data_IF_809541359694
#
_entry.id   IF_809541359694
#
_cell.length_a   1.000
_cell.length_b   1.000
_cell.length_c   1.000
_cell.angle_alpha   90.00
_cell.angle_beta   90.00
_cell.angle_gamma   90.00
#
_symmetry.space_group_name_H-M   'P 1'
#
loop_
_entity.id
_entity.type
_entity.pdbx_description
1 polymer ?
#
# COMPACT_ATOMS: atom_id res chain seq x y z
N UNK A 1 -25.44 0.87 25.41
CA UNK A 1 -24.38 -0.15 23.48
C UNK A 1 -25.57 -0.33 22.28
N UNK A 2 -25.77 -1.60 22.82
CA UNK A 2 -26.35 -2.28 21.83
C UNK A 2 -27.74 -2.13 20.92
N UNK A 3 -28.26 -1.00 21.34
CA UNK A 3 -29.38 -0.21 20.44
C UNK A 3 -28.61 0.44 19.52
N UNK A 4 -27.47 0.69 19.17
CA UNK A 4 -26.81 2.13 18.51
C UNK A 4 -26.32 1.51 17.27
N UNK A 5 -26.72 2.08 16.12
CA UNK A 5 -25.80 1.76 14.78
C UNK A 5 -24.63 2.15 15.16
N UNK A 6 -23.76 1.55 14.14
CA UNK A 6 -21.95 2.08 13.69
C UNK A 6 -21.58 3.13 13.81
N UNK A 7 -22.48 3.75 13.22
CA UNK A 7 -22.52 5.42 12.87
C UNK A 7 -22.74 6.32 14.00
N UNK A 8 -23.71 5.86 14.74
CA UNK A 8 -24.19 6.61 15.88
C UNK A 8 -22.81 6.69 16.83
N UNK A 9 -22.57 5.05 17.01
CA UNK A 9 -21.09 4.71 17.81
C UNK A 9 -19.94 5.67 17.51
N UNK A 10 -19.64 5.52 16.20
CA UNK A 10 -18.84 6.37 15.45
C UNK A 10 -18.80 7.77 16.09
N UNK A 11 -20.04 8.49 15.70
CA UNK A 11 -20.07 10.05 16.11
C UNK A 11 -19.80 10.41 17.33
N UNK A 12 -20.75 9.29 18.47
CA UNK A 12 -20.37 9.94 19.93
C UNK A 12 -18.71 9.43 20.24
N UNK A 13 -17.65 8.17 19.79
CA UNK A 13 -16.62 8.44 19.85
C UNK A 13 -15.56 9.66 19.37
N UNK A 14 -15.89 10.01 18.12
CA UNK A 14 -15.58 11.44 17.62
C UNK A 14 -15.54 12.72 18.57
N UNK A 15 -16.91 12.95 18.85
CA UNK A 15 -17.43 13.64 20.14
C UNK A 15 -16.42 13.91 21.05
N UNK A 16 -16.12 12.74 21.75
CA UNK A 16 -15.53 12.11 23.02
C UNK A 16 -14.48 12.36 22.89
N UNK A 17 -13.36 11.83 21.40
CA UNK A 17 -12.38 12.07 21.77
C UNK A 17 -11.94 14.03 21.17
N UNK A 18 -13.07 14.83 20.52
CA UNK A 18 -13.20 16.25 20.07
C UNK A 18 -12.52 16.61 21.78
N UNK A 19 -13.62 16.14 22.57
CA UNK A 19 -14.10 16.85 23.84
C UNK A 19 -12.66 16.20 24.76
N UNK A 20 -12.05 15.48 24.93
CA UNK A 20 -10.67 14.90 25.32
C UNK A 20 -9.69 14.54 24.80
N UNK A 21 -8.91 15.46 24.54
CA UNK A 21 -7.56 15.09 23.54
C UNK A 21 -6.71 13.84 24.28
N UNK A 22 -6.87 13.77 25.62
CA UNK A 22 -6.34 12.88 26.52
C UNK A 22 -6.06 11.43 26.11
N UNK A 23 -7.53 11.08 25.72
CA UNK A 23 -8.53 10.03 25.98
C UNK A 23 -8.42 9.42 24.62
N UNK A 24 -7.95 10.26 23.33
CA UNK A 24 -7.31 9.76 21.99
C UNK A 24 -5.91 8.70 22.00
N UNK A 25 -5.12 9.13 23.25
CA UNK A 25 -4.13 8.37 23.31
C UNK A 25 -4.37 7.40 23.69
N UNK A 26 -5.03 7.26 24.70
CA UNK A 26 -5.38 6.02 25.45
C UNK A 26 -6.28 4.56 24.52
N UNK A 27 -7.44 5.40 23.54
CA UNK A 27 -8.11 4.30 22.95
C UNK A 27 -7.31 4.14 21.73
N UNK A 28 -6.64 4.97 21.39
CA UNK A 28 -5.01 3.97 20.12
C UNK A 28 -4.15 2.98 20.95
N UNK A 29 -3.96 3.21 22.04
CA UNK A 29 -3.49 1.77 22.61
C UNK A 29 -4.12 0.86 23.00
N UNK A 30 -5.95 1.07 22.96
CA UNK A 30 -6.26 -0.44 22.65
C UNK A 30 -6.86 -0.61 21.08
N UNK A 31 -5.96 0.19 19.98
CA UNK A 31 -6.64 -0.58 18.47
C UNK A 31 -5.83 -1.58 18.46
N UNK A 32 -6.70 -2.49 17.90
CA UNK A 32 -5.64 -3.84 17.46
C UNK A 32 -4.79 -3.54 16.22
N UNK A 33 -3.68 -4.04 16.10
CA UNK A 33 -3.02 -3.77 15.33
C UNK A 33 -3.50 -4.17 13.99
N UNK A 34 -3.25 -3.58 12.76
CA UNK A 34 -4.33 -3.43 11.74
C UNK A 34 -3.56 -5.06 10.90
N UNK A 35 -4.81 -5.92 11.04
CA UNK A 35 -4.44 -6.98 10.63
C UNK A 35 -4.60 -6.65 8.35
N UNK A 36 -3.05 -6.64 8.27
CA UNK A 36 -2.98 -6.70 6.46
C UNK A 36 -3.68 -8.05 5.48
N UNK A 37 -3.59 -9.05 6.59
CA UNK A 37 -3.89 -10.07 5.79
C UNK A 37 -5.27 -9.94 4.93
N UNK A 38 -6.08 -9.42 5.10
CA UNK A 38 -7.44 -8.97 4.36
C UNK A 38 -7.19 -8.32 3.29
N UNK A 39 -6.00 -7.68 3.19
CA UNK A 39 -5.90 -6.44 1.89
C UNK A 39 -4.91 -7.27 1.09
N UNK A 40 -3.76 -7.98 1.47
CA UNK A 40 -3.26 -9.34 0.69
C UNK A 40 -3.74 -9.51 0.06
N UNK A 41 -4.80 -10.87 1.00
CA UNK A 41 -5.51 -12.11 0.35
C UNK A 41 -6.29 -11.61 -0.64
N UNK A 42 -6.64 -9.98 -0.98
CA UNK A 42 -8.03 -9.53 -1.76
C UNK A 42 -7.12 -9.03 -2.97
N UNK A 43 -5.73 -8.66 -2.62
CA UNK A 43 -4.62 -8.07 -3.76
C UNK A 43 -4.29 -9.28 -4.24
N UNK A 44 -4.05 -10.40 -3.70
CA UNK A 44 -3.63 -11.92 -4.33
C UNK A 44 -4.91 -12.82 -5.08
N UNK A 45 -6.51 -11.82 -4.87
CA UNK A 45 -7.71 -12.63 -5.46
C UNK A 45 -7.61 -11.48 -7.01
N UNK A 46 -7.47 -10.06 -7.05
CA UNK A 46 -7.57 -9.36 -7.65
C UNK A 46 -6.17 -9.79 -8.93
N UNK A 47 -4.98 -9.75 -8.58
CA UNK A 47 -4.22 -10.47 -9.37
C UNK A 47 -4.33 -11.85 -9.86
N UNK A 48 -5.11 -12.84 -9.13
CA UNK A 48 -5.26 -14.21 -10.08
C UNK A 48 -6.13 -13.82 -10.82
N UNK A 49 -7.45 -12.76 -10.87
CA UNK A 49 -8.22 -12.51 -11.96
C UNK A 49 -7.49 -12.14 -12.99
N UNK A 50 -6.56 -11.56 -12.71
CA UNK A 50 -5.68 -11.02 -14.11
C UNK A 50 -5.10 -12.45 -14.88
N UNK A 51 -4.10 -13.45 -14.41
CA UNK A 51 -3.84 -14.35 -14.41
C UNK A 51 -4.75 -15.38 -15.31
N UNK A 52 -5.64 -15.30 -14.72
CA UNK A 52 -7.06 -16.28 -15.14
C UNK A 52 -7.48 -15.69 -16.49
N UNK A 53 -7.55 -14.87 -16.60
CA UNK A 53 -8.29 -14.13 -17.91
C UNK A 53 -6.88 -14.01 -18.93
N UNK A 54 -5.79 -14.35 -18.98
CA UNK A 54 -4.87 -14.97 -19.90
C UNK A 54 -5.38 -15.55 -20.90
N UNK A 55 -4.60 -15.62 -21.93
CA UNK A 55 -4.57 -16.69 -22.85
C UNK A 55 -3.85 -18.33 -21.87
N UNK A 56 -4.59 -19.17 -22.03
CA UNK A 56 -3.80 -20.81 -21.35
C UNK A 56 -3.12 -21.52 -22.43
N UNK A 57 -3.93 -21.38 -23.63
CA UNK A 57 -2.57 -21.45 -25.01
C UNK A 57 -0.71 -21.35 -25.05
N UNK A 58 -0.67 -22.78 -24.92
CA UNK A 58 0.97 -22.29 -25.55
C UNK A 58 1.86 -21.38 -26.69
N UNK A 59 0.72 -21.63 -27.78
CA UNK A 59 1.00 -21.01 -28.78
C UNK A 59 0.43 -19.72 -29.28
N UNK A 60 0.06 -18.85 -28.24
CA UNK A 60 -0.54 -17.52 -27.73
C UNK A 60 0.17 -16.92 -27.56
N UNK A 61 0.77 -15.50 -27.69
CA UNK A 61 1.76 -14.65 -26.91
C UNK A 61 0.59 -14.03 -25.58
N UNK A 62 1.67 -14.06 -24.52
CA UNK A 62 0.67 -13.77 -23.20
C UNK A 62 1.12 -12.19 -22.95
N UNK A 63 1.84 -11.33 -24.10
CA UNK A 63 1.94 -9.76 -23.87
C UNK A 63 1.42 -9.00 -25.21
N UNK A 64 1.26 -9.47 -25.97
CA UNK A 64 0.73 -8.97 -27.01
C UNK A 64 -0.34 -8.39 -26.81
N UNK A 65 -0.84 -7.31 -27.79
CA UNK A 65 -2.64 -6.52 -27.76
C UNK A 65 -3.28 -7.17 -27.23
N UNK A 66 -4.07 -8.43 -27.71
CA UNK A 66 -4.71 -9.48 -27.55
C UNK A 66 -5.04 -9.78 -26.77
N UNK A 67 -4.09 -10.11 -25.55
CA UNK A 67 -4.29 -10.70 -24.19
C UNK A 67 -4.11 -8.86 -23.13
N UNK A 68 -3.37 -8.13 -23.83
CA UNK A 68 -4.09 -7.26 -22.68
C UNK A 68 -5.56 -7.11 -22.56
N UNK A 69 -5.94 -7.32 -23.35
CA UNK A 69 -7.29 -6.32 -23.94
C UNK A 69 -8.51 -7.20 -23.08
N UNK A 70 -7.90 -8.60 -22.82
CA UNK A 70 -8.77 -9.20 -22.05
C UNK A 70 -8.63 -9.48 -20.86
N UNK A 71 -7.32 -8.66 -20.39
CA UNK A 71 -7.17 -8.27 -18.63
C UNK A 71 -6.99 -6.92 -18.35
N UNK A 72 -7.28 -6.44 -19.73
CA UNK A 72 -7.00 -4.65 -18.85
C UNK A 72 -8.46 -4.60 -18.14
N UNK A 73 -9.24 -4.61 -17.90
CA UNK A 73 -10.79 -4.19 -16.72
C UNK A 73 -10.39 -5.20 -15.66
N UNK A 74 -9.31 -6.31 -15.34
CA UNK A 74 -8.86 -6.97 -14.26
C UNK A 74 -7.50 -5.84 -13.87
N UNK A 75 -6.43 -5.15 -14.59
CA UNK A 75 -5.63 -4.42 -13.83
C UNK A 75 -6.16 -3.41 -13.72
N UNK A 76 -6.80 -2.70 -14.09
CA UNK A 76 -7.74 -1.41 -13.64
C UNK A 76 -8.32 -1.62 -12.35
N UNK A 77 -8.79 -3.33 -11.63
CA UNK A 77 -9.39 -3.39 -10.90
C UNK A 77 -8.38 -3.10 -9.56
N UNK A 78 -7.55 -4.05 -9.87
CA UNK A 78 -6.22 -4.36 -8.96
C UNK A 78 -5.49 -3.08 -8.78
N UNK A 79 -5.21 -2.59 -9.58
CA UNK A 79 -5.02 -0.99 -9.58
C UNK A 79 -5.59 -0.02 -8.58
N UNK A 80 -6.69 -0.14 -8.54
CA UNK A 80 -7.83 1.09 -7.75
C UNK A 80 -7.70 0.52 -6.92
N UNK A 81 -7.89 -0.92 -6.43
CA UNK A 81 -8.20 -1.15 -5.21
C UNK A 81 -6.22 -0.96 -4.16
N UNK A 82 -5.35 -1.15 -4.96
CA UNK A 82 -3.84 -0.99 -4.30
C UNK A 82 -3.99 0.27 -3.84
N UNK A 83 -4.40 1.16 -4.67
CA UNK A 83 -3.92 2.77 -4.72
C UNK A 83 -4.96 3.58 -3.55
N UNK A 84 -5.95 3.19 -3.54
CA UNK A 84 -7.50 3.54 -2.67
C UNK A 84 -7.20 3.04 -1.42
N UNK A 85 -6.86 1.80 -1.26
CA UNK A 85 -6.34 1.17 0.00
C UNK A 85 -5.85 1.62 1.05
N UNK A 86 -4.52 1.74 0.01
CA UNK A 86 -2.73 2.51 0.79
C UNK A 86 -3.69 4.36 1.02
N UNK A 87 -4.07 4.75 0.19
CA UNK A 87 -4.62 6.45 0.71
C UNK A 87 -5.94 6.32 1.91
N UNK A 88 -6.37 4.89 2.09
CA UNK A 88 -7.14 5.06 3.06
C UNK A 88 -6.64 4.86 4.25
N UNK A 89 -5.72 3.84 4.47
CA UNK A 89 -4.37 4.28 5.48
C UNK A 89 -3.80 4.89 5.37
N UNK A 90 -3.44 5.84 5.04
CA UNK A 90 -2.80 7.03 4.94
C UNK A 90 -3.61 8.02 5.84
N UNK A 91 -4.62 8.11 5.47
CA UNK A 91 -6.36 8.83 5.97
C UNK A 91 -6.61 8.35 7.38
N UNK A 92 -6.41 7.19 8.07
CA UNK A 92 -5.99 7.19 9.36
C UNK A 92 -5.03 7.09 10.34
N UNK A 93 -3.77 7.40 9.52
CA UNK A 93 -2.60 8.20 10.04
C UNK A 93 -2.04 6.86 10.83
N UNK A 94 -1.86 5.87 10.35
CA UNK A 94 -1.72 4.75 10.70
C UNK A 94 -0.17 4.22 10.18
N UNK A 95 0.65 5.04 10.43
CA UNK A 95 1.67 4.82 9.27
C UNK A 95 2.75 4.14 9.46
N UNK A 96 3.06 3.25 10.44
CA UNK A 96 3.46 1.67 10.22
C UNK A 96 2.49 0.86 9.29
N UNK A 97 1.71 0.86 9.72
CA UNK A 97 0.56 -0.43 8.55
C UNK A 97 0.64 0.60 6.95
N UNK A 98 0.79 1.70 6.86
CA UNK A 98 1.21 1.83 5.70
C UNK A 98 2.42 2.03 4.87
N UNK A 99 3.44 1.80 5.68
CA UNK A 99 4.71 0.89 5.83
C UNK A 99 4.74 -0.45 5.71
N UNK A 100 4.00 -1.12 6.10
CA UNK A 100 3.91 -2.67 6.15
C UNK A 100 3.04 -3.01 4.72
N UNK A 101 1.75 -1.81 4.70
CA UNK A 101 1.33 -2.62 3.68
C UNK A 101 1.63 -1.94 1.80
N UNK A 102 2.79 -0.66 2.25
CA UNK A 102 3.60 -0.38 0.84
C UNK A 102 4.56 -1.69 0.64
N UNK A 103 4.96 -2.32 1.52
CA UNK A 103 6.12 -3.34 1.13
C UNK A 103 5.39 -4.45 0.51
N UNK A 104 4.16 -4.77 1.28
CA UNK A 104 3.68 -6.14 0.72
C UNK A 104 2.81 -5.78 -0.74
N UNK A 105 2.49 -4.76 -0.77
CA UNK A 105 1.75 -4.43 -2.01
C UNK A 105 2.64 -4.54 -3.08
N UNK A 106 3.86 -3.53 -2.63
CA UNK A 106 4.76 -3.51 -4.05
C UNK A 106 5.18 -5.12 -4.43
N UNK A 107 5.00 -6.15 -3.58
CA UNK A 107 5.44 -7.28 -3.89
C UNK A 107 4.38 -7.78 -5.37
N UNK A 108 3.23 -7.72 -4.75
CA UNK A 108 2.30 -8.37 -5.28
C UNK A 108 2.00 -7.36 -6.65
N UNK A 109 2.32 -5.95 -7.03
CA UNK A 109 2.40 -5.14 -8.11
C UNK A 109 3.81 -5.89 -8.91
N UNK A 110 5.35 -6.16 -8.54
CA UNK A 110 6.02 -6.56 -9.05
C UNK A 110 5.93 -7.87 -9.81
N UNK A 111 4.62 -9.03 -9.23
CA UNK A 111 4.34 -10.03 -9.49
C UNK A 111 3.14 -9.83 -11.09
N UNK A 112 2.94 -8.65 -10.82
CA UNK A 112 1.72 -8.53 -12.61
C UNK A 112 2.46 -8.76 -13.99
N UNK A 113 1.65 -9.09 -15.15
CA UNK A 113 2.43 -9.01 -16.47
C UNK A 113 2.52 -8.29 -16.85
N UNK A 114 4.41 -8.06 -17.41
CA UNK A 114 4.59 -6.60 -17.92
C UNK A 114 4.57 -6.99 -19.75
N UNK A 115 3.74 -6.43 -20.07
CA UNK A 115 4.09 -6.11 -21.86
C UNK A 115 4.70 -5.48 -22.44
N UNK A 116 4.97 -5.72 -23.57
CA UNK A 116 5.43 -5.72 -24.62
C UNK A 116 5.20 -4.08 -24.88
N UNK A 117 4.02 -3.78 -25.11
CA UNK A 117 3.66 -2.77 -25.41
C UNK A 117 4.08 -1.43 -24.19
N UNK A 118 4.70 -0.57 -24.02
CA UNK A 118 5.00 0.02 -22.83
C UNK A 118 3.43 0.77 -22.46
N UNK A 119 2.98 1.62 -23.10
CA UNK A 119 1.21 1.80 -22.64
C UNK A 119 0.49 0.85 -22.42
N UNK A 120 0.76 0.00 -22.35
CA UNK A 120 -0.13 -1.02 -21.27
C UNK A 120 0.37 -1.89 -19.96
N UNK A 121 1.51 -0.82 -20.08
CA UNK A 121 2.41 -1.07 -18.62
C UNK A 121 2.45 -0.04 -17.81
N UNK A 122 1.19 0.77 -18.05
CA UNK A 122 0.48 2.62 -17.26
C UNK A 122 0.06 1.81 -15.98
N UNK A 123 -0.72 0.89 -16.22
CA UNK A 123 -1.42 0.86 -14.90
C UNK A 123 -0.04 -0.02 -13.47
N UNK A 124 0.23 -0.45 -13.63
CA UNK A 124 2.01 -1.02 -13.07
C UNK A 124 2.59 0.01 -12.86
N UNK A 125 2.68 0.82 -13.38
CA UNK A 125 3.60 2.18 -13.28
C UNK A 125 2.89 3.05 -12.51
N UNK A 126 1.26 3.21 -12.43
CA UNK A 126 0.96 4.02 -11.43
C UNK A 126 0.89 3.35 -9.98
N UNK A 127 0.68 2.01 -10.18
CA UNK A 127 0.48 1.71 -8.77
C UNK A 127 2.52 1.81 -8.03
N UNK A 128 3.60 1.38 -8.49
CA UNK A 128 4.81 2.14 -8.11
C UNK A 128 4.57 3.50 -7.75
N UNK A 129 4.31 4.61 -8.39
CA UNK A 129 4.59 5.69 -7.81
C UNK A 129 3.73 5.94 -6.79
N UNK A 130 2.27 5.81 -6.93
CA UNK A 130 1.22 6.00 -6.04
C UNK A 130 1.91 5.30 -4.33
N UNK A 131 2.36 3.69 -4.62
CA UNK A 131 3.07 3.64 -3.28
C UNK A 131 4.54 4.10 -2.62
N UNK A 132 5.62 4.73 -3.94
CA UNK A 132 5.80 5.27 -3.18
C UNK A 132 5.92 6.53 -2.65
N UNK A 133 4.79 7.23 -3.08
CA UNK A 133 4.34 8.66 -2.35
C UNK A 133 3.84 8.23 -1.22
N UNK A 134 3.16 7.36 -0.91
CA UNK A 134 2.30 6.47 0.08
C UNK A 134 3.58 6.71 1.20
N UNK A 135 4.99 5.97 0.91
CA UNK A 135 6.15 5.27 2.17
C UNK A 135 6.83 6.91 2.08
N UNK A 136 6.87 7.72 1.01
CA UNK A 136 7.54 8.81 1.50
C UNK A 136 6.23 9.92 2.75
N UNK A 137 5.47 9.85 2.15
CA UNK A 137 4.10 10.30 2.99
C UNK A 137 4.54 9.55 4.37
N UNK A 138 4.40 8.24 4.77
CA UNK A 138 4.35 7.84 5.82
C UNK A 138 5.53 8.25 6.41
N UNK A 139 6.57 7.70 5.45
CA UNK A 139 8.44 8.49 6.60
C UNK A 139 8.42 9.50 6.99
N UNK A 140 7.97 10.96 6.25
CA UNK A 140 7.80 12.76 6.68
C UNK A 140 6.98 12.41 7.78
N UNK A 141 5.58 11.64 8.21
CA UNK A 141 4.96 11.66 8.99
C UNK A 141 5.52 11.08 10.77
N UNK A 142 6.71 10.06 10.10
CA UNK A 142 7.00 9.17 11.10
C UNK A 142 8.47 9.38 11.53
N UNK A 143 8.69 10.70 11.06
CA UNK A 143 10.71 11.09 10.88
C UNK A 143 10.99 11.00 12.80
N UNK A 144 10.42 11.60 13.79
CA UNK A 144 10.30 12.06 14.82
C UNK A 144 10.19 11.04 15.48
N UNK A 145 9.49 9.83 15.33
CA UNK A 145 8.48 8.64 16.21
C UNK A 145 9.43 7.56 15.90
N UNK A 146 10.40 7.66 14.41
CA UNK A 146 11.21 6.08 14.37
C UNK A 146 11.87 5.85 15.33
N UNK A 147 11.88 4.93 16.02
CA UNK A 147 13.45 4.35 16.50
C UNK A 147 14.55 3.44 15.59
N UNK A 148 15.65 3.58 15.90
CA UNK A 148 17.23 2.70 15.33
C UNK A 148 16.82 1.60 14.38
N UNK A 149 15.92 1.01 15.35
CA UNK A 149 16.08 -0.68 14.69
C UNK A 149 15.05 -0.39 13.06
N UNK A 150 13.51 0.04 13.50
CA UNK A 150 12.71 0.43 12.59
C UNK A 150 12.95 0.99 11.45
N UNK A 151 13.76 2.29 11.14
CA UNK A 151 14.94 2.69 10.71
C UNK A 151 15.61 1.95 9.88
N UNK A 152 16.25 1.23 10.54
CA UNK A 152 17.10 -0.06 9.56
C UNK A 152 16.56 -0.99 8.84
N UNK A 153 15.35 -1.16 9.73
CA UNK A 153 14.60 -2.36 9.15
C UNK A 153 14.05 -1.78 7.50
N UNK A 154 13.62 -0.35 7.36
CA UNK A 154 13.20 0.17 6.63
C UNK A 154 13.74 0.21 5.25
N UNK A 155 15.37 0.57 5.73
CA UNK A 155 16.26 0.68 5.13
C UNK A 155 16.61 -0.47 4.58
N UNK A 156 17.18 -1.98 4.68
CA UNK A 156 16.75 -3.00 4.28
C UNK A 156 15.59 -3.13 3.59
N UNK A 157 14.77 -2.51 3.56
CA UNK A 157 13.41 -3.13 2.93
C UNK A 157 13.42 -2.51 1.76
N UNK A 158 13.73 -1.06 1.46
CA UNK A 158 13.70 0.05 0.95
C UNK A 158 14.47 -0.50 -0.73
N UNK A 159 16.20 -0.62 -0.01
CA UNK A 159 17.32 -0.93 -0.70
C UNK A 159 16.57 -2.19 -1.67
N UNK A 160 16.09 -3.30 -1.28
CA UNK A 160 15.88 -4.73 -1.49
C UNK A 160 14.89 -4.69 -2.71
N UNK A 161 13.83 -3.73 -2.49
CA UNK A 161 12.82 -3.22 -3.34
C UNK A 161 13.42 -2.18 -4.62
N UNK A 162 14.04 -1.57 -3.88
CA UNK A 162 14.82 -0.34 -5.11
C UNK A 162 15.92 -0.87 -6.02
N UNK A 163 16.04 -2.42 -6.00
CA UNK A 163 17.04 -2.67 -6.82
C UNK A 163 16.67 -2.99 -8.30
N UNK A 164 14.97 -2.94 -8.11
CA UNK A 164 14.76 -3.15 -10.00
C UNK A 164 13.46 -1.74 -10.00
N UNK A 165 13.43 -1.13 -9.19
CA UNK A 165 12.42 0.41 -9.53
C UNK A 165 13.11 1.33 -8.72
N UNK A 166 13.43 2.76 -9.33
CA UNK A 166 14.30 3.98 -8.76
C UNK A 166 12.63 4.59 -8.08
N UNK A 167 11.84 4.57 -7.90
CA UNK A 167 10.61 5.01 -7.03
C UNK A 167 11.16 5.08 -5.61
N UNK A 168 11.33 4.29 -5.41
CA UNK A 168 11.69 4.24 -3.90
C UNK A 168 13.19 4.45 -3.37
N UNK A 169 14.11 4.94 -4.61
CA UNK A 169 15.23 5.88 -4.31
C UNK A 169 15.40 6.85 -3.51
N UNK A 170 14.11 7.59 -3.44
CA UNK A 170 13.79 8.72 -2.86
C UNK A 170 13.47 8.65 -1.59
N UNK A 171 12.68 7.62 -1.19
CA UNK A 171 12.34 6.84 0.13
C UNK A 171 13.49 6.93 1.05
N UNK A 172 14.88 6.31 0.37
CA UNK A 172 16.13 5.69 1.16
C UNK A 172 16.63 6.46 1.26
N UNK A 173 16.85 7.56 0.44
CA UNK A 173 17.45 8.87 0.86
C UNK A 173 17.19 9.78 2.02
N UNK A 174 15.89 9.83 1.70
CA UNK A 174 15.12 10.59 3.08
C UNK A 174 15.42 10.04 4.60
N UNK A 175 15.69 8.69 4.17
CA UNK A 175 15.91 7.77 5.62
C UNK A 175 17.21 7.95 5.58
N UNK A 176 18.16 8.29 5.29
CA UNK A 176 19.86 8.62 4.93
C UNK A 176 20.02 10.05 5.67
N UNK A 177 19.25 11.15 5.11
CA UNK A 177 19.93 12.36 5.28
C UNK A 177 19.00 12.62 6.27
N UNK A 178 17.39 12.45 6.42
CA UNK A 178 16.64 13.83 7.22
C UNK A 178 16.28 12.80 8.64
N UNK A 179 16.54 11.37 8.91
CA UNK A 179 16.52 10.76 10.04
C UNK A 179 17.35 10.78 10.87
N UNK A 180 17.41 10.88 12.09
CA UNK A 180 19.13 11.17 12.69
C UNK A 180 18.36 10.77 14.11
N UNK A 181 19.11 9.69 14.91
CA UNK A 181 19.06 9.11 16.13
C UNK A 181 20.26 10.46 16.90
N UNK A 182 19.90 11.19 18.30
CA UNK A 182 20.76 11.66 19.29
C UNK A 182 21.37 10.46 19.98
#
# INVERSE_FOLDING_TARGET
MKALTSVQLIGIIEQIVDDHPDVEKEIKAYFPKIDLKSHEDRICYLKRNIYKALPSSRLISKRDYTAYNRVSAHLMDFKKYVIDQGRLLAESHQWIAVMDYVFMAWKHVKNTPVWENPCHNAARRQCFKSLAELCMYALKNMKNTLNPNQCENYKKQLKFLSDDHEELLLCLKFLNTEVKFD
#
